data_IF_756694508038
#
_entry.id   IF_756694508038
#
_cell.length_a   1.000
_cell.length_b   1.000
_cell.length_c   1.000
_cell.angle_alpha   90.00
_cell.angle_beta   90.00
_cell.angle_gamma   90.00
#
_symmetry.space_group_name_H-M   'P 1'
#
loop_
_entity.id
_entity.type
_entity.pdbx_description
1 polymer ?
#
# COMPACT_ATOMS: atom_id res chain seq x y z
N UNK A 1 22.65 -34.26 21.59
CA UNK A 1 22.22 -34.25 20.33
C UNK A 1 22.90 -32.89 20.40
N UNK A 2 24.08 -32.84 19.45
CA UNK A 2 24.64 -31.58 18.96
C UNK A 2 24.79 -31.21 18.06
N UNK A 3 23.75 -30.15 17.59
CA UNK A 3 23.13 -29.48 16.35
C UNK A 3 24.68 -29.00 15.81
N UNK A 4 24.88 -29.25 14.82
CA UNK A 4 26.01 -28.88 14.08
C UNK A 4 25.98 -27.71 12.63
N UNK A 5 26.30 -26.30 13.27
CA UNK A 5 25.99 -24.96 12.72
C UNK A 5 25.45 -24.87 11.01
N UNK A 6 26.27 -25.91 10.18
CA UNK A 6 25.87 -26.39 8.74
C UNK A 6 24.97 -26.87 8.71
N UNK A 7 24.25 -27.50 9.60
CA UNK A 7 23.05 -27.85 9.29
C UNK A 7 21.66 -26.94 9.47
N UNK A 8 22.13 -26.39 10.09
CA UNK A 8 21.32 -25.05 10.71
C UNK A 8 20.90 -24.14 9.04
N UNK A 9 22.16 -23.39 8.60
CA UNK A 9 22.34 -23.08 7.29
C UNK A 9 21.51 -23.29 5.85
N UNK A 10 22.05 -24.86 5.88
CA UNK A 10 21.21 -25.89 4.86
C UNK A 10 19.94 -25.77 4.96
N UNK A 11 19.34 -25.67 6.17
CA UNK A 11 18.16 -25.78 5.89
C UNK A 11 17.74 -24.35 5.31
N UNK A 12 17.67 -23.02 6.02
CA UNK A 12 17.86 -22.18 5.74
C UNK A 12 17.65 -21.35 4.20
N UNK A 13 18.64 -22.35 3.72
CA UNK A 13 18.80 -21.95 2.67
C UNK A 13 17.88 -22.87 1.49
N UNK A 14 17.33 -23.43 1.86
CA UNK A 14 16.06 -24.67 0.95
C UNK A 14 14.86 -23.90 1.16
N UNK A 15 14.54 -23.17 2.52
CA UNK A 15 13.26 -22.27 2.43
C UNK A 15 13.06 -20.97 1.88
N UNK A 16 14.53 -20.36 1.22
CA UNK A 16 14.57 -19.52 0.42
C UNK A 16 14.31 -19.61 -0.95
N UNK A 17 13.90 -20.87 -1.69
CA UNK A 17 13.95 -21.37 -3.00
C UNK A 17 12.79 -21.89 -3.02
N UNK A 18 11.91 -21.31 -2.00
CA UNK A 18 10.18 -22.41 -2.34
C UNK A 18 9.75 -20.50 -2.73
N UNK A 19 10.27 -19.58 -2.67
CA UNK A 19 9.45 -18.07 -2.31
C UNK A 19 8.67 -18.39 -3.69
N UNK A 20 7.44 -18.22 -3.96
CA UNK A 20 6.41 -18.02 -5.58
C UNK A 20 7.01 -16.57 -5.63
N UNK A 21 7.26 -16.18 -7.03
CA UNK A 21 7.67 -15.12 -7.78
C UNK A 21 6.29 -13.87 -7.13
N UNK A 22 6.76 -13.06 -6.81
CA UNK A 22 5.92 -12.06 -6.31
C UNK A 22 5.05 -11.63 -7.72
N UNK A 23 3.29 -12.03 -7.60
CA UNK A 23 2.61 -11.86 -8.45
C UNK A 23 2.03 -10.55 -8.57
N UNK A 24 3.23 -9.27 -9.11
CA UNK A 24 2.04 -7.81 -9.36
C UNK A 24 1.04 -7.81 -9.97
N UNK A 25 -0.35 -8.23 -9.15
CA UNK A 25 -1.39 -8.36 -9.54
C UNK A 25 -1.54 -7.09 -10.14
N UNK A 26 -2.03 -6.89 -11.60
CA UNK A 26 -2.38 -5.74 -12.26
C UNK A 26 -3.31 -5.16 -12.06
N UNK A 27 -3.65 -4.35 -11.00
CA UNK A 27 -4.75 -4.17 -10.19
C UNK A 27 -5.80 -2.90 -11.15
N UNK A 28 -6.58 -3.57 -11.55
CA UNK A 28 -7.95 -2.35 -11.60
C UNK A 28 -7.59 -1.16 -11.19
N UNK A 29 -7.79 0.01 -11.93
CA UNK A 29 -7.67 1.29 -11.08
C UNK A 29 -8.98 1.47 -10.61
N UNK A 30 -8.59 2.01 -8.83
CA UNK A 30 -9.62 2.07 -7.88
C UNK A 30 -10.75 2.96 -8.77
N UNK A 31 -12.48 2.55 -8.65
CA UNK A 31 -13.19 4.15 -8.37
C UNK A 31 -12.85 4.79 -7.69
N UNK A 32 -13.98 6.06 -8.31
CA UNK A 32 -13.81 7.46 -7.19
C UNK A 32 -14.58 6.96 -5.62
N UNK A 33 -15.59 6.03 -6.05
CA UNK A 33 -16.23 5.58 -4.88
C UNK A 33 -15.41 4.68 -3.92
N UNK A 34 -14.92 4.09 -4.29
CA UNK A 34 -13.78 2.99 -3.81
C UNK A 34 -12.92 4.18 -3.00
N UNK A 35 -12.19 4.76 -3.44
CA UNK A 35 -11.19 5.79 -3.04
C UNK A 35 -11.95 6.87 -2.19
N UNK A 36 -13.19 7.09 -2.11
CA UNK A 36 -14.03 8.32 -1.41
C UNK A 36 -14.21 7.48 -0.06
N UNK A 37 -14.32 5.98 -0.01
CA UNK A 37 -14.81 5.57 1.24
C UNK A 37 -13.52 4.54 1.63
N UNK A 38 -12.16 4.71 0.94
CA UNK A 38 -11.19 4.66 1.81
C UNK A 38 -10.26 5.78 2.42
N UNK A 39 -10.24 6.70 1.79
CA UNK A 39 -9.89 8.05 2.50
C UNK A 39 -10.96 8.36 3.56
N UNK A 40 -12.46 8.17 3.33
CA UNK A 40 -13.26 8.43 4.96
C UNK A 40 -13.00 7.40 6.13
N UNK A 41 -12.56 6.36 5.49
CA UNK A 41 -12.27 5.15 6.57
C UNK A 41 -10.57 4.98 6.80
N UNK A 42 -9.59 6.13 6.48
CA UNK A 42 -8.96 5.84 6.80
C UNK A 42 -7.81 5.00 6.43
N UNK A 43 -8.16 4.29 5.29
CA UNK A 43 -7.80 3.29 4.59
C UNK A 43 -7.45 3.01 3.49
N UNK A 44 -6.53 4.28 2.65
CA UNK A 44 -6.05 4.86 1.61
C UNK A 44 -5.11 3.60 1.51
N UNK A 45 -4.07 3.15 2.30
CA UNK A 45 -2.86 2.31 2.00
C UNK A 45 -3.65 0.69 1.76
N UNK A 46 -4.76 0.64 1.36
CA UNK A 46 -5.39 -0.56 0.63
C UNK A 46 -5.30 -0.83 -0.70
N UNK A 47 -5.84 0.46 -0.80
CA UNK A 47 -5.50 0.71 -2.21
C UNK A 47 -4.31 0.35 -3.23
N UNK A 48 -4.49 -0.04 -4.49
CA UNK A 48 -3.20 0.14 -5.25
C UNK A 48 -2.34 0.75 -4.97
N UNK A 49 -0.77 0.18 -4.79
CA UNK A 49 0.44 0.81 -5.01
C UNK A 49 0.56 1.88 -6.50
N UNK A 50 0.61 2.86 -6.55
CA UNK A 50 0.80 3.36 -8.19
C UNK A 50 2.65 3.65 -7.83
N UNK A 51 2.93 3.53 -6.63
CA UNK A 51 4.95 3.49 -6.88
C UNK A 51 5.60 2.58 -7.20
N UNK A 52 6.50 2.05 -7.81
CA UNK A 52 7.53 0.73 -7.69
C UNK A 52 8.51 0.97 -6.75
N UNK A 53 8.84 1.94 -6.33
CA UNK A 53 10.08 1.58 -5.46
C UNK A 53 9.38 2.16 -4.00
N UNK A 54 8.27 2.03 -3.49
CA UNK A 54 7.76 2.21 -2.38
C UNK A 54 7.06 0.61 -1.72
N UNK A 55 7.92 0.12 -1.28
CA UNK A 55 7.24 -1.04 -0.39
C UNK A 55 6.35 -0.60 0.44
N UNK A 56 5.29 -1.67 1.02
CA UNK A 56 4.12 -1.79 1.73
C UNK A 56 4.55 -1.43 3.13
N UNK A 57 5.91 -2.26 3.42
CA UNK A 57 6.65 -2.40 4.25
C UNK A 57 7.71 -0.94 4.87
N UNK A 58 7.55 -0.02 4.17
CA UNK A 58 7.91 1.32 3.98
C UNK A 58 7.10 2.19 5.26
N UNK A 59 8.14 2.83 6.37
CA UNK A 59 7.51 3.38 7.15
C UNK A 59 7.02 4.74 6.52
N UNK A 60 7.01 5.38 4.84
CA UNK A 60 6.29 5.98 4.28
C UNK A 60 4.69 5.73 3.71
N UNK A 61 4.74 4.79 3.95
CA UNK A 61 4.00 4.08 2.74
C UNK A 61 2.68 4.28 2.80
N UNK A 62 2.03 4.47 4.45
CA UNK A 62 0.07 5.22 4.48
C UNK A 62 0.82 6.58 4.13
N UNK A 63 1.92 6.96 4.35
CA UNK A 63 1.69 8.21 4.69
C UNK A 63 1.63 8.92 2.93
N UNK A 64 2.44 8.11 2.18
CA UNK A 64 2.19 8.63 0.58
C UNK A 64 0.87 8.46 -0.28
N UNK A 65 0.57 6.62 0.49
CA UNK A 65 -1.04 6.41 -0.40
C UNK A 65 -1.74 7.30 0.17
N UNK A 66 -2.21 7.82 1.36
CA UNK A 66 -3.10 8.76 1.91
C UNK A 66 -2.92 9.87 0.85
N UNK A 67 -1.69 10.53 0.63
CA UNK A 67 -1.61 11.60 -0.10
C UNK A 67 -1.93 11.69 -1.49
N UNK A 68 -1.44 10.58 -2.01
CA UNK A 68 -1.92 10.33 -3.37
C UNK A 68 -3.31 10.35 -3.65
N UNK A 69 -4.02 9.31 -3.03
CA UNK A 69 -5.62 9.15 -3.06
C UNK A 69 -6.58 10.07 -2.33
N UNK A 70 -6.17 10.56 -1.16
CA UNK A 70 -7.17 11.32 -0.62
C UNK A 70 -6.58 12.60 -0.14
N UNK A 71 -5.45 13.39 -0.95
CA UNK A 71 -4.79 14.52 -0.88
C UNK A 71 -4.90 15.31 0.37
N UNK A 72 -5.07 16.49 0.99
CA UNK A 72 -5.60 17.45 2.17
C UNK A 72 -6.40 16.75 2.84
N UNK A 73 -7.05 15.72 2.92
CA UNK A 73 -8.29 15.01 3.64
C UNK A 73 -7.25 14.52 5.21
N UNK A 74 -8.11 14.98 5.92
CA UNK A 74 -7.81 14.63 7.13
C UNK A 74 -8.49 13.80 8.59
N UNK A 75 -9.64 12.99 7.38
CA UNK A 75 -10.64 12.58 8.46
C UNK A 75 -11.87 13.24 8.95
N UNK A 76 -12.07 14.46 9.42
CA UNK A 76 -12.81 15.26 9.77
C UNK A 76 -13.81 15.53 8.74
N UNK A 77 -13.77 15.21 7.82
CA UNK A 77 -14.80 16.11 6.44
C UNK A 77 -15.66 15.05 6.16
N UNK A 78 -16.67 15.55 5.56
CA UNK A 78 -17.86 14.32 5.16
C UNK A 78 -17.26 14.61 3.84
N UNK A 79 -18.31 13.22 3.31
CA UNK A 79 -17.65 12.56 2.16
C UNK A 79 -18.04 13.36 1.04
N UNK A 80 -19.39 14.47 0.95
CA UNK A 80 -19.89 15.15 0.04
C UNK A 80 -18.65 16.57 -0.01
N UNK A 81 -17.89 16.94 0.88
CA UNK A 81 -16.95 17.61 1.24
C UNK A 81 -15.60 17.60 0.39
N UNK A 82 -15.46 16.16 0.88
CA UNK A 82 -13.95 15.59 -0.09
C UNK A 82 -14.12 15.58 -1.54
N UNK A 83 -15.29 15.25 -2.08
CA UNK A 83 -15.73 14.77 -3.35
C UNK A 83 -15.90 16.35 -3.73
N UNK A 84 -15.72 17.16 -3.21
CA UNK A 84 -15.43 18.35 -3.98
C UNK A 84 -14.03 18.82 -3.93
N UNK A 85 -13.23 18.66 -2.94
CA UNK A 85 -11.96 19.16 -2.87
C UNK A 85 -11.18 17.73 -3.70
N UNK A 86 -11.42 16.51 -4.09
CA UNK A 86 -10.68 15.51 -4.96
C UNK A 86 -11.02 16.41 -5.95
N UNK A 87 -11.66 16.56 -6.62
CA UNK A 87 -12.22 16.88 -7.78
C UNK A 87 -11.93 18.79 -8.07
N UNK A 88 -10.75 19.00 -7.37
CA UNK A 88 -10.68 20.62 -7.77
C UNK A 88 -8.93 20.40 -8.15
N UNK A 89 -8.59 21.30 -9.13
CA UNK A 89 -6.94 21.06 -9.96
C UNK A 89 -5.97 21.35 -9.20
N UNK A 90 -5.40 19.97 -8.77
CA UNK A 90 -4.28 20.15 -8.42
C UNK A 90 -3.17 20.84 -9.15
N UNK A 91 -2.78 22.21 -8.22
CA UNK A 91 -2.30 22.95 -9.41
C UNK A 91 -0.50 22.29 -8.42
N UNK A 92 0.19 21.41 -9.39
CA UNK A 92 1.64 21.12 -8.81
C UNK A 92 2.53 22.03 -9.06
#
# INVERSE_FOLDING_TARGET
>A
MKLHPVTVLAALLALLSTLPPATFAQSSEPTEEQILQACARNTAASLPNPYKDLSPTHWAYRAVLSLHYCGAYRGAVPPERLRKAINLPQEQ
#
